data_IF_117836243072
#
_entry.id   IF_117836243072
#
_cell.length_a   1.000
_cell.length_b   1.000
_cell.length_c   1.000
_cell.angle_alpha   90.00
_cell.angle_beta   90.00
_cell.angle_gamma   90.00
#
_symmetry.space_group_name_H-M   'P 1'
#
loop_
_entity.id
_entity.type
_entity.pdbx_description
1 polymer ?
#
# COMPACT_ATOMS: atom_id res chain seq x y z
N UNK A 1 -23.29 -89.90 -29.67
CA UNK A 1 -23.78 -88.77 -29.92
C UNK A 1 -22.07 -87.94 -29.23
N UNK A 2 -21.80 -86.97 -30.46
CA UNK A 2 -20.35 -86.29 -30.13
C UNK A 2 -20.74 -84.73 -28.73
N UNK A 3 -19.88 -84.74 -27.69
CA UNK A 3 -20.51 -84.09 -26.58
C UNK A 3 -19.78 -82.73 -27.00
N UNK A 4 -20.61 -81.69 -27.16
CA UNK A 4 -19.91 -80.30 -27.79
C UNK A 4 -19.55 -79.48 -26.30
N UNK A 5 -18.32 -79.77 -26.51
CA UNK A 5 -17.78 -78.47 -25.26
C UNK A 5 -18.19 -76.68 -25.46
N UNK A 6 -19.17 -76.22 -25.35
CA UNK A 6 -19.05 -74.70 -25.20
C UNK A 6 -17.85 -74.35 -24.41
N UNK A 7 -16.61 -73.65 -24.95
CA UNK A 7 -15.47 -72.85 -24.36
C UNK A 7 -16.64 -71.79 -24.16
N UNK A 8 -16.95 -71.31 -23.22
CA UNK A 8 -17.34 -69.99 -22.83
C UNK A 8 -16.05 -68.98 -22.39
N UNK A 9 -15.82 -68.25 -23.39
CA UNK A 9 -14.20 -67.31 -23.00
C UNK A 9 -14.94 -66.27 -21.81
N UNK A 10 -14.21 -66.24 -20.88
CA UNK A 10 -14.53 -64.76 -20.00
C UNK A 10 -14.58 -63.77 -20.57
N UNK A 11 -15.81 -62.82 -20.59
CA UNK A 11 -16.23 -61.77 -20.74
C UNK A 11 -15.17 -60.71 -19.73
N UNK A 12 -14.10 -60.22 -20.42
CA UNK A 12 -13.56 -59.24 -19.38
C UNK A 12 -13.87 -57.94 -19.21
N UNK A 13 -15.03 -57.44 -18.60
CA UNK A 13 -15.41 -56.10 -18.57
C UNK A 13 -14.04 -54.88 -18.75
N UNK A 14 -13.96 -54.19 -19.66
CA UNK A 14 -13.17 -52.52 -19.81
C UNK A 14 -12.85 -52.66 -18.76
N UNK A 15 -11.12 -51.87 -18.52
CA UNK A 15 -11.20 -51.21 -17.14
C UNK A 15 -11.63 -49.57 -17.43
N UNK A 16 -11.44 -48.71 -16.21
CA UNK A 16 -11.71 -47.24 -16.72
C UNK A 16 -10.46 -46.46 -17.67
N UNK A 17 -9.10 -47.11 -17.45
CA UNK A 17 -8.19 -46.44 -18.56
C UNK A 17 -8.26 -46.79 -20.02
N UNK A 18 -9.49 -48.16 -20.32
CA UNK A 18 -9.52 -48.18 -21.40
C UNK A 18 -10.72 -47.61 -21.59
N UNK A 19 -11.43 -47.09 -20.90
CA UNK A 19 -12.83 -46.38 -21.76
C UNK A 19 -12.67 -45.08 -21.50
N UNK A 20 -11.75 -44.18 -20.44
CA UNK A 20 -11.90 -42.66 -20.44
C UNK A 20 -10.24 -42.37 -20.90
N UNK A 21 -10.67 -40.99 -21.00
CA UNK A 21 -8.98 -40.78 -21.70
C UNK A 21 -8.77 -38.92 -21.29
N UNK A 22 -7.74 -39.41 -19.96
CA UNK A 22 -7.75 -37.52 -20.13
C UNK A 22 -6.96 -36.77 -20.51
N UNK A 23 -7.44 -35.42 -21.08
CA UNK A 23 -6.88 -34.26 -21.68
C UNK A 23 -6.30 -33.34 -20.71
N UNK A 24 -5.32 -33.64 -20.78
CA UNK A 24 -4.12 -32.28 -20.63
C UNK A 24 -4.40 -31.02 -20.48
N UNK A 25 -4.56 -29.89 -19.72
CA UNK A 25 -3.99 -28.92 -19.90
C UNK A 25 -2.99 -28.31 -19.13
N UNK A 26 -2.33 -27.29 -20.30
CA UNK A 26 -1.51 -26.14 -19.93
C UNK A 26 -1.90 -25.44 -18.78
N UNK A 27 -1.00 -25.04 -17.47
CA UNK A 27 -1.24 -24.15 -16.63
C UNK A 27 0.06 -22.87 -16.16
N UNK A 28 -0.55 -22.01 -15.04
CA UNK A 28 0.52 -21.31 -14.99
C UNK A 28 0.46 -20.97 -13.51
N UNK A 29 1.32 -20.84 -12.85
CA UNK A 29 1.76 -20.44 -11.18
C UNK A 29 3.09 -19.57 -11.14
N UNK A 30 2.93 -18.71 -9.88
CA UNK A 30 3.94 -17.51 -9.74
C UNK A 30 4.80 -18.49 -9.02
N UNK A 31 6.22 -17.72 -9.16
CA UNK A 31 7.62 -18.75 -8.57
C UNK A 31 7.02 -18.66 -6.88
N UNK A 32 7.18 -19.91 -6.34
CA UNK A 32 6.86 -20.38 -5.28
C UNK A 32 5.62 -20.82 -4.49
N UNK A 33 4.75 -20.73 -5.52
CA UNK A 33 3.63 -21.47 -5.68
C UNK A 33 3.43 -22.83 -5.81
N UNK A 34 2.40 -23.51 -5.26
CA UNK A 34 2.82 -25.15 -5.49
C UNK A 34 1.46 -25.79 -6.14
N UNK A 35 2.09 -25.68 -7.49
CA UNK A 35 0.69 -25.86 -8.78
C UNK A 35 -0.20 -27.42 -8.16
N UNK A 36 -1.55 -27.60 -8.83
CA UNK A 36 -2.17 -28.74 -8.54
C UNK A 36 -2.05 -29.50 -9.81
N UNK A 37 -1.92 -30.94 -9.44
CA UNK A 37 -2.02 -31.64 -10.67
C UNK A 37 -3.65 -31.90 -11.43
N UNK A 38 -4.83 -32.22 -10.41
CA UNK A 38 -5.87 -31.55 -10.89
C UNK A 38 -6.37 -30.19 -12.08
N UNK A 39 -5.52 -29.12 -11.83
CA UNK A 39 -5.87 -27.89 -12.72
C UNK A 39 -5.37 -28.35 -13.71
N UNK A 40 -4.38 -29.61 -14.02
CA UNK A 40 -3.85 -29.63 -15.23
C UNK A 40 -4.72 -30.64 -15.88
N UNK A 41 -5.63 -31.04 -15.36
CA UNK A 41 -6.49 -32.06 -16.39
C UNK A 41 -8.07 -31.19 -16.60
N UNK A 42 -8.17 -30.90 -17.68
CA UNK A 42 -9.53 -30.40 -19.06
C UNK A 42 -10.73 -31.16 -18.40
N UNK A 43 -10.49 -31.84 -18.39
CA UNK A 43 -12.02 -33.07 -18.69
C UNK A 43 -12.27 -34.05 -17.04
N UNK A 44 -11.61 -33.14 -16.19
CA UNK A 44 -11.65 -33.74 -14.75
C UNK A 44 -13.59 -34.04 -14.42
N UNK A 45 -14.39 -33.21 -14.72
CA UNK A 45 -15.53 -33.59 -14.46
C UNK A 45 -16.29 -34.23 -15.19
N UNK A 46 -15.57 -34.99 -16.71
CA UNK A 46 -15.86 -35.93 -16.91
C UNK A 46 -15.32 -37.53 -16.76
N UNK A 47 -14.69 -37.81 -15.51
CA UNK A 47 -13.99 -38.67 -15.50
C UNK A 47 -14.66 -38.90 -14.51
N UNK A 48 -14.21 -40.48 -13.96
CA UNK A 48 -15.23 -41.07 -12.82
C UNK A 48 -14.59 -40.91 -11.66
N UNK A 49 -16.12 -40.66 -10.70
CA UNK A 49 -15.78 -40.06 -9.01
C UNK A 49 -15.09 -41.07 -8.41
N UNK A 50 -13.85 -40.72 -8.10
CA UNK A 50 -13.43 -41.38 -6.90
C UNK A 50 -11.71 -41.06 -7.48
N UNK A 51 -11.45 -40.56 -8.92
CA UNK A 51 -10.36 -40.28 -9.79
C UNK A 51 -9.55 -39.30 -8.95
N UNK A 52 -8.24 -39.86 -8.92
CA UNK A 52 -7.29 -39.27 -7.82
C UNK A 52 -6.23 -38.80 -8.95
N UNK A 53 -5.88 -37.31 -8.54
CA UNK A 53 -4.67 -36.61 -9.63
C UNK A 53 -3.27 -36.36 -8.81
N UNK A 54 -2.10 -37.05 -9.40
CA UNK A 54 -0.52 -36.92 -8.31
C UNK A 54 0.24 -36.54 -9.81
N UNK A 55 1.27 -35.65 -9.14
CA UNK A 55 2.40 -35.61 -10.15
C UNK A 55 3.56 -36.87 -10.23
N UNK A 56 3.94 -37.05 -10.87
CA UNK A 56 5.01 -38.30 -11.11
C UNK A 56 5.98 -37.72 -10.64
N UNK A 57 6.77 -36.71 -10.47
CA UNK A 57 7.35 -36.20 -10.01
C UNK A 57 7.51 -34.70 -9.47
N UNK A 58 8.01 -34.29 -8.21
CA UNK A 58 7.88 -32.97 -7.66
C UNK A 58 8.15 -31.85 -8.68
N UNK A 59 7.33 -30.58 -8.99
CA UNK A 59 7.42 -29.17 -9.56
C UNK A 59 8.05 -28.66 -8.94
N UNK A 60 9.34 -27.80 -9.51
CA UNK A 60 10.22 -27.44 -9.36
C UNK A 60 9.55 -25.99 -9.72
N UNK A 61 9.15 -25.05 -8.87
CA UNK A 61 8.80 -23.70 -8.92
C UNK A 61 9.33 -22.44 -8.30
N UNK A 62 10.68 -22.75 -8.32
CA UNK A 62 11.82 -21.99 -7.53
C UNK A 62 12.04 -20.49 -8.44
N UNK A 63 12.27 -21.59 -9.66
CA UNK A 63 12.70 -20.99 -11.10
C UNK A 63 11.57 -20.55 -12.16
N UNK A 64 11.38 -19.29 -12.62
CA UNK A 64 10.83 -19.14 -14.18
C UNK A 64 10.98 -19.70 -14.85
N UNK A 65 9.89 -20.40 -16.15
CA UNK A 65 9.91 -20.89 -17.29
C UNK A 65 9.17 -21.89 -17.09
N UNK A 66 9.30 -22.61 -18.70
CA UNK A 66 7.95 -23.81 -19.13
C UNK A 66 8.49 -25.16 -18.10
N UNK A 67 8.07 -25.91 -17.40
CA UNK A 67 8.41 -27.17 -17.13
C UNK A 67 7.54 -27.78 -17.89
N UNK A 68 7.89 -29.22 -18.12
CA UNK A 68 6.84 -30.34 -18.76
C UNK A 68 6.85 -31.82 -17.66
N UNK A 69 5.82 -31.39 -17.63
CA UNK A 69 5.34 -32.60 -16.20
C UNK A 69 4.37 -33.60 -16.60
N UNK A 70 4.41 -34.56 -15.63
CA UNK A 70 3.76 -35.82 -16.39
C UNK A 70 2.36 -35.66 -14.90
N UNK A 71 1.03 -36.00 -15.17
CA UNK A 71 0.22 -36.30 -13.52
C UNK A 71 -0.43 -37.32 -14.58
N UNK A 72 -0.52 -38.38 -12.96
CA UNK A 72 -0.71 -39.58 -13.29
C UNK A 72 -2.11 -39.72 -12.54
N UNK A 73 -3.20 -39.65 -13.60
CA UNK A 73 -5.02 -40.02 -13.44
C UNK A 73 -4.63 -41.47 -12.61
N UNK A 74 -5.33 -41.75 -11.71
CA UNK A 74 -5.92 -42.65 -11.03
C UNK A 74 -7.30 -43.16 -11.33
N UNK A 75 -7.81 -44.41 -11.21
CA UNK A 75 -9.04 -44.47 -11.83
C UNK A 75 -9.93 -45.18 -10.39
N UNK A 76 -10.97 -45.72 -9.97
CA UNK A 76 -11.41 -46.05 -8.78
C UNK A 76 -11.15 -47.37 -9.00
N UNK A 77 -11.15 -48.25 -10.37
CA UNK A 77 -10.49 -49.26 -10.66
C UNK A 77 -9.29 -49.39 -10.35
N UNK A 78 -8.30 -48.82 -10.00
CA UNK A 78 -7.35 -48.68 -9.53
C UNK A 78 -6.02 -48.74 -11.29
N UNK A 79 -6.84 -48.69 -11.93
CA UNK A 79 -6.52 -48.18 -13.19
C UNK A 79 -5.72 -46.71 -13.45
N UNK A 80 -4.67 -46.85 -14.43
CA UNK A 80 -4.02 -45.02 -14.48
C UNK A 80 -4.31 -44.78 -16.01
N UNK A 81 -3.89 -43.30 -16.00
CA UNK A 81 -3.31 -42.98 -17.37
C UNK A 81 -2.00 -42.14 -16.86
N UNK A 82 -1.13 -41.85 -17.80
CA UNK A 82 -0.27 -40.40 -17.68
C UNK A 82 -0.37 -39.51 -19.03
N UNK A 83 -0.86 -38.40 -18.38
CA UNK A 83 -1.07 -37.21 -18.84
C UNK A 83 0.34 -36.34 -18.89
N UNK A 84 0.69 -35.92 -19.96
CA UNK A 84 2.12 -34.98 -20.23
C UNK A 84 1.29 -33.72 -20.36
N UNK A 85 1.99 -32.60 -19.45
CA UNK A 85 1.26 -31.15 -19.97
C UNK A 85 3.01 -29.90 -19.21
N UNK A 86 2.41 -29.07 -19.54
CA UNK A 86 3.83 -27.34 -19.14
C UNK A 86 2.42 -26.89 -18.25
N UNK A 87 3.86 -26.75 -16.79
CA UNK A 87 3.22 -25.72 -15.95
C UNK A 87 4.13 -24.51 -16.54
N UNK A 88 3.51 -23.40 -16.54
CA UNK A 88 4.62 -22.04 -16.69
C UNK A 88 4.60 -21.49 -15.44
N UNK A 89 5.91 -21.70 -15.19
CA UNK A 89 6.09 -20.78 -13.96
C UNK A 89 6.77 -19.33 -14.28
N UNK A 90 5.91 -18.29 -13.64
CA UNK A 90 5.87 -16.75 -14.12
C UNK A 90 6.77 -16.49 -12.77
N UNK A 91 7.33 -14.73 -13.01
CA UNK A 91 7.60 -14.37 -12.07
C UNK A 91 6.59 -13.40 -11.63
N UNK A 92 6.51 -13.35 -10.05
CA UNK A 92 5.38 -12.44 -9.75
C UNK A 92 5.25 -11.20 -10.21
N UNK A 93 4.32 -10.72 -10.64
CA UNK A 93 4.33 -9.01 -11.45
C UNK A 93 4.59 -8.05 -10.36
N UNK A 94 6.00 -7.56 -10.60
CA UNK A 94 6.16 -6.31 -9.83
C UNK A 94 5.32 -5.45 -10.05
N UNK A 95 4.61 -5.15 -9.52
CA UNK A 95 3.38 -3.50 -9.55
C UNK A 95 4.35 -2.95 -8.98
N UNK A 96 4.22 -1.98 -10.35
CA UNK A 96 5.16 -0.60 -9.93
C UNK A 96 4.08 0.27 -8.88
N UNK A 97 5.13 0.95 -7.83
CA UNK A 97 4.64 1.00 -6.57
C UNK A 97 3.78 2.73 -7.15
N UNK A 98 2.77 3.03 -6.26
CA UNK A 98 2.17 4.81 -6.77
C UNK A 98 3.48 5.56 -6.58
N UNK A 99 3.94 5.46 -5.52
CA UNK A 99 4.86 6.54 -5.28
C UNK A 99 6.34 6.80 -6.43
N UNK A 100 6.52 5.50 -7.20
CA UNK A 100 7.75 5.21 -8.95
C UNK A 100 6.98 6.03 -9.56
N UNK A 101 5.51 6.36 -9.80
CA UNK A 101 4.46 6.59 -10.98
C UNK A 101 4.44 8.00 -10.87
N UNK A 102 4.16 8.62 -9.75
CA UNK A 102 3.55 10.16 -9.58
C UNK A 102 4.47 10.89 -8.86
N UNK A 103 4.92 12.59 -8.76
CA UNK A 103 5.73 12.58 -8.12
C UNK A 103 4.49 13.96 -7.57
N UNK A 104 4.46 14.11 -6.37
CA UNK A 104 3.98 15.25 -5.84
C UNK A 104 4.28 16.81 -5.65
N UNK A 105 3.94 17.32 -6.18
CA UNK A 105 4.52 18.88 -6.38
C UNK A 105 4.27 19.83 -4.64
N UNK A 106 5.22 20.14 -4.53
CA UNK A 106 4.71 21.33 -3.35
C UNK A 106 4.50 22.71 -3.64
N UNK A 107 3.63 22.94 -2.63
CA UNK A 107 3.08 24.43 -2.80
C UNK A 107 3.13 25.27 -1.36
N UNK A 108 4.42 26.35 -1.38
CA UNK A 108 3.94 27.22 -0.18
C UNK A 108 2.65 28.04 -0.09
N UNK A 109 2.56 27.90 1.19
CA UNK A 109 1.17 28.50 1.63
C UNK A 109 1.80 29.61 3.08
N UNK A 110 0.32 30.37 3.18
CA UNK A 110 0.93 31.59 4.22
C UNK A 110 -0.20 31.38 5.40
N UNK A 111 -0.56 31.09 5.80
CA UNK A 111 -1.35 31.02 7.27
C UNK A 111 -1.62 32.21 8.60
N UNK A 112 -2.56 32.57 9.28
CA UNK A 112 -2.18 33.64 10.29
C UNK A 112 -1.86 33.25 11.66
N UNK A 113 -1.24 33.58 12.37
CA UNK A 113 -0.74 33.04 13.89
C UNK A 113 -1.65 32.49 14.60
N UNK A 114 -1.56 31.00 15.26
CA UNK A 114 -2.75 30.31 15.54
C UNK A 114 -3.51 29.46 14.99
N UNK A 115 -3.47 29.83 13.48
CA UNK A 115 -4.01 28.88 12.53
C UNK A 115 -3.66 27.84 12.08
N UNK A 116 -3.91 26.44 12.13
CA UNK A 116 -3.20 25.39 11.78
C UNK A 116 -3.37 24.82 10.58
N UNK A 117 -2.25 24.75 9.22
CA UNK A 117 -2.45 24.49 8.13
C UNK A 117 -3.08 23.23 7.89
N UNK A 118 -3.16 22.97 6.49
CA UNK A 118 -3.73 21.05 6.45
C UNK A 118 -2.90 20.92 5.28
N UNK A 119 -2.25 19.66 5.24
CA UNK A 119 -1.50 19.61 4.73
C UNK A 119 -1.65 19.18 3.31
N UNK A 120 -2.53 18.92 2.76
CA UNK A 120 -3.53 18.99 1.38
C UNK A 120 -3.47 20.18 0.81
N UNK A 121 -3.26 21.53 1.86
CA UNK A 121 -2.99 22.41 0.75
C UNK A 121 -1.85 23.29 0.30
N UNK A 122 -0.86 22.24 0.66
CA UNK A 122 0.93 22.35 0.25
C UNK A 122 1.01 21.09 -0.93
N UNK A 123 -0.04 20.49 -1.26
CA UNK A 123 0.52 19.61 -2.04
C UNK A 123 -0.70 20.19 -3.81
N UNK A 124 0.32 21.12 -4.80
CA UNK A 124 0.03 21.53 -5.67
C UNK A 124 -0.79 20.90 -6.74
N UNK A 125 -0.50 19.24 -7.05
CA UNK A 125 -0.92 18.61 -7.79
C UNK A 125 -2.02 17.27 -7.58
N UNK A 126 -2.54 17.38 -6.47
CA UNK A 126 -3.20 16.73 -5.57
C UNK A 126 -4.61 16.05 -6.16
N UNK A 127 -4.86 16.73 -7.52
CA UNK A 127 -5.80 16.24 -8.38
C UNK A 127 -5.55 15.29 -9.24
N UNK A 128 -4.09 15.43 -9.67
CA UNK A 128 -3.66 14.27 -10.17
C UNK A 128 -2.96 12.88 -9.88
N UNK A 129 -2.81 13.03 -8.87
CA UNK A 129 -2.80 11.57 -7.70
C UNK A 129 -4.15 10.72 -7.45
N UNK A 130 -3.61 9.63 -7.42
CA UNK A 130 -4.76 8.70 -7.62
C UNK A 130 -5.38 9.32 -6.52
N UNK A 131 -7.22 8.31 -6.35
CA UNK A 131 -7.85 8.38 -5.30
C UNK A 131 -7.86 7.53 -3.99
N UNK A 132 -7.97 7.89 -2.82
CA UNK A 132 -7.53 7.61 -1.93
C UNK A 132 -5.90 7.84 -1.23
N UNK A 133 -5.32 8.59 -2.14
CA UNK A 133 -3.88 9.12 -1.36
C UNK A 133 -4.02 10.20 -0.16
N UNK A 134 -3.48 9.74 0.69
CA UNK A 134 -4.16 10.71 2.15
C UNK A 134 -2.99 11.63 2.63
N UNK A 135 -2.67 12.83 2.79
CA UNK A 135 -1.59 13.39 3.73
C UNK A 135 -1.12 14.19 5.15
N UNK A 136 -0.15 13.92 5.15
CA UNK A 136 0.39 14.49 6.85
C UNK A 136 1.20 14.81 6.73
N UNK A 137 1.23 15.84 7.83
CA UNK A 137 3.25 16.84 8.26
C UNK A 137 3.43 15.60 8.89
N UNK A 138 4.58 15.45 8.48
CA UNK A 138 5.55 14.39 9.04
C UNK A 138 5.59 15.04 10.93
N UNK A 139 6.13 16.19 11.16
CA UNK A 139 5.89 16.79 12.43
C UNK A 139 4.77 17.83 12.55
N UNK A 140 3.97 18.04 13.70
CA UNK A 140 3.22 19.09 13.75
C UNK A 140 3.60 20.53 14.06
N UNK A 141 2.94 21.27 13.25
CA UNK A 141 3.46 23.07 12.74
C UNK A 141 2.79 23.52 13.67
N UNK A 142 3.90 24.34 14.30
CA UNK A 142 4.35 25.23 14.85
C UNK A 142 3.54 26.24 14.78
N UNK A 143 2.37 27.28 14.73
CA UNK A 143 1.84 28.51 14.39
C UNK A 143 1.80 29.85 15.39
N UNK A 144 2.66 29.44 16.14
CA UNK A 144 2.46 30.46 17.39
C UNK A 144 3.45 31.99 17.78
N UNK A 145 4.06 31.21 16.26
CA UNK A 145 5.57 32.96 16.19
C UNK A 145 5.09 33.06 14.56
N UNK A 146 5.10 34.19 14.60
CA UNK A 146 5.65 34.20 12.99
C UNK A 146 6.97 34.11 12.27
N UNK A 147 6.74 34.01 11.04
CA UNK A 147 8.14 33.69 10.23
C UNK A 147 7.62 32.89 9.14
N UNK A 148 9.00 32.10 8.37
CA UNK A 148 8.75 30.79 7.66
C UNK A 148 9.30 29.63 8.05
N UNK A 149 8.47 28.63 7.76
CA UNK A 149 8.73 27.29 8.47
C UNK A 149 8.73 26.47 7.47
N UNK A 150 9.86 25.64 7.32
CA UNK A 150 10.02 24.55 6.55
C UNK A 150 9.29 23.38 6.94
N UNK A 151 8.54 22.71 6.08
CA UNK A 151 7.83 21.65 6.84
C UNK A 151 7.66 20.62 6.18
N UNK A 152 7.21 19.19 6.21
CA UNK A 152 7.50 18.25 5.06
C UNK A 152 6.35 17.19 5.33
N UNK A 153 5.86 17.16 4.07
CA UNK A 153 4.27 16.67 3.96
C UNK A 153 4.58 15.01 3.17
N UNK A 154 3.98 13.90 4.46
CA UNK A 154 4.14 12.64 3.55
C UNK A 154 2.64 12.58 2.73
N UNK A 155 3.06 12.12 1.43
CA UNK A 155 1.59 11.78 0.74
C UNK A 155 1.49 10.35 0.84
N UNK A 156 0.82 9.70 0.99
CA UNK A 156 0.56 8.09 1.06
C UNK A 156 -0.56 7.58 0.24
N UNK A 157 -0.47 6.84 -1.05
CA UNK A 157 -0.88 6.15 -1.90
C UNK A 157 -1.73 5.12 -1.52
N UNK A 158 -2.58 4.60 -2.25
CA UNK A 158 -3.55 3.97 -1.75
C UNK A 158 -2.67 2.39 -2.05
N UNK A 159 -1.95 2.77 -2.33
CA UNK A 159 -1.06 0.98 -2.23
C UNK A 159 -0.03 0.94 -1.54
N UNK A 160 -0.15 1.56 -0.21
CA UNK A 160 1.17 1.94 0.69
C UNK A 160 2.01 2.78 0.79
N UNK A 161 2.35 2.74 -0.74
CA UNK A 161 3.92 3.72 -0.67
C UNK A 161 3.63 5.10 -0.81
N UNK A 162 4.87 5.72 -0.47
CA UNK A 162 5.02 6.83 0.38
C UNK A 162 5.52 7.85 -0.83
N UNK A 163 5.68 9.37 -0.85
CA UNK A 163 6.55 10.60 -0.86
C UNK A 163 6.61 11.47 0.51
N UNK A 164 7.95 11.84 0.39
CA UNK A 164 8.06 13.20 1.31
C UNK A 164 7.92 14.77 0.31
N UNK A 165 7.10 15.66 0.88
CA UNK A 165 7.42 16.66 -0.44
C UNK A 165 7.50 17.75 0.75
N UNK A 166 8.97 18.75 0.64
CA UNK A 166 9.30 19.81 1.60
C UNK A 166 8.66 20.87 0.92
N UNK A 167 8.16 22.20 1.78
CA UNK A 167 7.30 22.97 1.32
C UNK A 167 7.94 24.10 2.55
N UNK A 168 7.28 25.02 2.39
CA UNK A 168 7.37 26.48 3.54
C UNK A 168 6.02 27.05 3.45
N UNK A 169 5.77 26.60 5.01
CA UNK A 169 4.62 27.84 5.65
C UNK A 169 4.93 29.17 6.13
N UNK A 170 4.68 30.07 5.53
CA UNK A 170 4.70 31.28 6.11
C UNK A 170 3.83 31.82 7.03
N UNK A 171 3.70 32.29 8.32
CA UNK A 171 3.16 32.37 9.57
C UNK A 171 3.00 33.87 9.08
N UNK A 172 1.55 34.68 9.26
CA UNK A 172 1.89 35.63 9.08
C UNK A 172 1.14 36.15 10.51
N UNK A 173 2.16 37.73 10.68
CA UNK A 173 1.26 38.52 12.06
C UNK A 173 -0.40 38.77 11.55
N UNK A 174 -1.64 38.60 12.59
CA UNK A 174 -2.83 39.10 12.08
C UNK A 174 -3.13 40.34 11.77
N UNK A 175 -3.81 40.98 10.71
CA UNK A 175 -4.03 42.46 10.13
C UNK A 175 -4.78 42.69 11.33
N UNK A 176 -3.95 43.87 12.43
CA UNK A 176 -4.06 44.66 13.36
C UNK A 176 -5.05 45.91 12.21
N UNK A 177 -5.75 45.47 11.79
CA UNK A 177 -6.75 47.33 11.37
C UNK A 177 -6.66 48.14 12.57
N UNK A 178 -6.07 49.17 12.53
CA UNK A 178 -5.60 50.89 13.39
C UNK A 178 -6.92 50.81 13.54
N UNK A 179 -7.98 50.64 14.12
CA UNK A 179 -8.75 52.09 14.54
C UNK A 179 -8.72 53.33 14.84
N UNK A 180 -8.30 54.03 13.83
CA UNK A 180 -8.01 55.26 13.92
C UNK A 180 -9.48 55.69 13.95
N UNK A 181 -9.70 56.83 15.59
CA UNK A 181 -10.80 57.15 15.90
C UNK A 181 -11.19 58.22 14.73
N UNK A 182 -12.64 58.13 14.12
CA UNK A 182 -12.99 59.57 13.41
C UNK A 182 -13.44 59.67 13.91
N UNK A 183 -13.28 61.18 14.45
CA UNK A 183 -13.99 62.06 14.86
C UNK A 183 -15.12 62.55 13.50
N UNK A 184 -16.56 61.97 14.10
CA UNK A 184 -17.85 62.67 13.04
C UNK A 184 -17.98 63.73 13.72
N UNK A 185 -18.74 65.32 13.26
CA UNK A 185 -19.06 65.95 13.93
C UNK A 185 -20.47 65.92 14.02
N UNK A 186 -20.69 66.21 15.53
CA UNK A 186 -22.54 65.82 15.82
C UNK A 186 -23.36 67.19 15.37
N UNK A 187 -24.31 66.95 14.93
CA UNK A 187 -25.67 67.84 15.14
C UNK A 187 -27.39 66.71 15.45
N UNK A 188 -28.25 67.05 16.11
CA UNK A 188 -28.27 66.84 17.78
C UNK A 188 -29.25 65.67 18.02
N UNK A 189 -29.50 65.02 18.80
CA UNK A 189 -30.79 64.86 19.61
C UNK A 189 -30.28 64.06 20.97
N UNK A 190 -31.08 65.15 22.05
CA UNK A 190 -31.36 65.03 23.42
C UNK A 190 -30.69 63.81 24.89
N UNK A 191 -30.38 64.39 25.60
CA UNK A 191 -29.42 63.84 26.70
C UNK A 191 -30.13 62.77 27.94
N UNK A 192 -29.02 62.13 27.87
CA UNK A 192 -28.83 61.63 29.61
C UNK A 192 -28.11 60.26 29.81
N UNK A 193 -26.82 60.18 30.61
CA UNK A 193 -26.55 60.83 31.73
C UNK A 193 -25.97 60.10 32.56
N UNK A 194 -24.30 60.74 32.66
CA UNK A 194 -23.46 60.35 33.88
C UNK A 194 -22.16 59.18 33.43
N UNK A 195 -21.83 59.80 33.37
CA UNK A 195 -20.26 60.02 34.42
C UNK A 195 -19.67 58.86 35.04
N UNK A 196 -18.13 58.95 35.81
CA UNK A 196 -17.48 58.10 34.86
C UNK A 196 -16.49 57.38 36.41
N UNK A 197 -15.07 56.72 35.67
CA UNK A 197 -14.03 56.67 36.51
C UNK A 197 -13.05 55.22 36.56
N UNK A 198 -12.11 55.49 35.66
CA UNK A 198 -10.79 55.43 36.77
C UNK A 198 -10.54 53.92 36.99
N UNK A 199 -9.45 53.51 36.27
CA UNK A 199 -7.71 53.74 36.40
C UNK A 199 -6.79 52.62 36.27
N UNK A 200 -5.59 52.98 36.00
CA UNK A 200 -4.19 52.99 36.34
C UNK A 200 -3.29 51.46 35.72
N UNK A 201 -2.52 51.30 35.66
CA UNK A 201 -0.91 51.12 35.32
C UNK A 201 -0.57 50.38 36.54
N UNK A 202 0.26 49.50 36.15
CA UNK A 202 1.81 49.30 36.13
C UNK A 202 2.38 47.98 35.57
N UNK A 203 3.64 48.53 35.07
CA UNK A 203 4.61 47.38 34.59
C UNK A 203 5.20 47.32 35.57
N UNK A 204 5.99 45.82 36.41
CA UNK A 204 7.14 44.98 36.74
C UNK A 204 7.76 43.98 35.93
N UNK A 205 8.73 44.18 35.82
CA UNK A 205 9.40 42.96 34.87
C UNK A 205 10.34 42.05 36.44
N UNK A 206 10.81 41.10 35.98
CA UNK A 206 12.00 40.90 36.52
C UNK A 206 12.37 39.31 36.48
N UNK A 207 13.35 39.02 35.52
CA UNK A 207 14.24 37.69 35.50
C UNK A 207 14.54 36.49 35.07
N UNK A 208 14.69 35.77 34.10
CA UNK A 208 14.85 34.02 33.82
C UNK A 208 16.44 34.12 34.12
N UNK A 209 16.66 33.46 34.81
CA UNK A 209 17.81 32.53 35.22
C UNK A 209 18.12 31.28 33.83
N UNK A 210 19.41 31.40 33.54
CA UNK A 210 19.66 30.17 32.22
C UNK A 210 20.64 29.24 32.99
N UNK A 211 20.10 27.73 33.16
CA UNK A 211 21.21 26.93 33.27
C UNK A 211 21.16 26.32 32.34
N UNK A 212 22.52 26.42 31.77
CA UNK A 212 23.15 25.31 30.57
C UNK A 212 23.72 24.08 31.76
N UNK A 213 23.19 22.56 31.19
CA UNK A 213 23.81 21.75 31.27
C UNK A 213 24.31 20.99 30.00
N UNK A 214 25.56 20.69 29.70
CA UNK A 214 25.92 19.86 28.85
C UNK A 214 26.35 18.57 29.30
N UNK A 215 26.00 17.58 28.99
CA UNK A 215 26.27 16.18 28.43
C UNK A 215 26.25 15.87 27.58
N UNK A 216 27.51 15.80 26.57
CA UNK A 216 27.49 15.03 25.40
C UNK A 216 27.97 13.89 24.80
N UNK A 217 26.98 13.34 23.91
CA UNK A 217 26.94 11.67 23.31
C UNK A 217 28.00 12.28 22.30
N UNK A 218 29.43 11.11 22.41
CA UNK A 218 30.28 11.49 21.68
C UNK A 218 29.61 9.89 20.23
N UNK A 219 29.06 10.52 19.52
CA UNK A 219 28.86 9.14 18.17
C UNK A 219 30.48 8.62 17.63
N UNK A 220 30.15 7.54 17.81
CA UNK A 220 31.29 6.52 17.11
C UNK A 220 31.17 6.24 16.00
N UNK A 221 31.72 7.01 14.96
CA UNK A 221 31.46 6.36 13.58
C UNK A 221 32.47 4.72 13.23
N UNK A 222 31.65 4.00 13.27
CA UNK A 222 32.87 2.84 12.88
C UNK A 222 32.71 2.59 11.29
N UNK A 223 33.89 2.82 10.71
CA UNK A 223 34.19 2.67 9.36
C UNK A 223 34.24 1.22 9.17
N UNK A 224 33.38 0.93 7.97
CA UNK A 224 33.68 -0.45 7.32
C UNK A 224 35.06 -0.42 6.08
N UNK A 225 35.87 -1.40 6.69
CA UNK A 225 36.75 -1.89 6.12
C UNK A 225 36.83 -2.64 5.19
N UNK A 226 36.55 -2.86 3.93
CA UNK A 226 36.93 -3.30 2.62
C UNK A 226 37.96 -4.24 2.48
N UNK A 227 38.31 -5.26 3.23
CA UNK A 227 39.58 -5.94 1.75
C UNK A 227 39.26 -7.55 2.33
N UNK A 228 39.38 -8.53 1.65
CA UNK A 228 39.64 -9.31 0.44
C UNK A 228 39.12 -9.85 -0.48
#
# INVERSE_FOLDING_TARGET
MPVVITVTEPVVDPTDAEEFEPIGKDTEVEIGEEPKPEDNIENKEDLPEGTTYEYKDPVDTTTPGEKEVVVVVTYPDGTTDEVTVTVTVTKPVEETKDADKYEPGGKDTEVEVGKQPKPEDNIANKEDLPEGTKYEYKDPVDTTTPGEKEVVVIVTYPDGSQDEVTVTITVTKPDTKSTKPVVKPSKPSKPTTKAPKTSDVSLDAFVITLVVSMLGFVVLKKKKEEVL
#
